data_IF_776174871037
#
_entry.id   IF_776174871037
#
_cell.length_a   1.000
_cell.length_b   1.000
_cell.length_c   1.000
_cell.angle_alpha   90.00
_cell.angle_beta   90.00
_cell.angle_gamma   90.00
#
_symmetry.space_group_name_H-M   'P 1'
#
loop_
_entity.id
_entity.type
_entity.pdbx_description
1 polymer ?
#
# COMPACT_ATOMS: atom_id res chain seq x y z
N UNK A 1 21.37 -17.66 -19.08
CA UNK A 1 20.79 -16.78 -18.19
C UNK A 1 21.10 -17.59 -17.11
N UNK A 2 21.73 -17.21 -15.72
CA UNK A 2 22.34 -18.23 -15.06
C UNK A 2 20.62 -18.23 -13.85
N UNK A 3 20.94 -19.76 -13.36
CA UNK A 3 19.65 -20.02 -12.56
C UNK A 3 19.34 -18.70 -11.88
N UNK A 4 20.28 -18.35 -10.95
CA UNK A 4 20.17 -17.03 -9.99
C UNK A 4 18.79 -15.81 -10.43
N UNK A 5 19.75 -15.20 -11.93
CA UNK A 5 19.31 -14.83 -12.97
C UNK A 5 17.46 -15.01 -12.93
N UNK A 6 17.13 -16.33 -13.48
CA UNK A 6 16.17 -16.59 -13.53
C UNK A 6 14.75 -16.97 -11.92
N UNK A 7 15.59 -16.73 -11.23
CA UNK A 7 14.66 -16.53 -9.79
C UNK A 7 14.80 -15.11 -9.36
N UNK A 8 15.64 -14.37 -9.59
CA UNK A 8 15.23 -13.08 -9.33
C UNK A 8 14.55 -12.14 -10.19
N UNK A 9 14.10 -12.74 -11.42
CA UNK A 9 13.29 -12.30 -12.66
C UNK A 9 11.95 -13.23 -11.86
N UNK A 10 11.65 -14.14 -11.62
CA UNK A 10 10.54 -14.92 -11.16
C UNK A 10 9.92 -13.93 -10.03
N UNK A 11 10.43 -13.80 -9.03
CA UNK A 11 10.58 -12.49 -7.70
C UNK A 11 9.82 -11.33 -7.81
N UNK A 12 10.73 -10.67 -8.92
CA UNK A 12 10.41 -9.14 -9.66
C UNK A 12 8.97 -9.51 -10.36
N UNK A 13 8.70 -10.37 -11.16
CA UNK A 13 7.00 -10.94 -11.51
C UNK A 13 6.18 -10.67 -11.04
N UNK A 14 6.29 -11.88 -9.64
CA UNK A 14 5.40 -12.09 -8.81
C UNK A 14 5.00 -10.78 -8.05
N UNK A 15 6.43 -10.43 -7.75
CA UNK A 15 6.10 -9.04 -7.00
C UNK A 15 5.27 -8.11 -7.76
N UNK A 16 5.04 -7.56 -8.93
CA UNK A 16 4.63 -6.93 -10.00
C UNK A 16 3.17 -7.40 -10.31
N UNK A 17 3.13 -8.73 -10.17
CA UNK A 17 1.81 -9.19 -10.75
C UNK A 17 0.62 -9.47 -9.49
N UNK A 18 1.28 -9.32 -8.23
CA UNK A 18 0.51 -9.78 -7.28
C UNK A 18 0.42 -7.95 -6.53
N UNK A 19 1.42 -7.28 -6.66
CA UNK A 19 0.63 -5.83 -6.57
C UNK A 19 -0.52 -5.42 -7.57
N UNK A 20 0.03 -5.23 -8.79
CA UNK A 20 -1.10 -5.09 -10.12
C UNK A 20 -2.16 -5.84 -10.14
N UNK A 21 -2.52 -6.96 -9.57
CA UNK A 21 -3.67 -7.71 -9.89
C UNK A 21 -4.71 -7.08 -8.39
N UNK A 22 -4.04 -6.88 -7.40
CA UNK A 22 -4.63 -6.45 -5.91
C UNK A 22 -5.38 -4.91 -6.03
N UNK A 23 -4.65 -3.91 -7.29
CA UNK A 23 -5.01 -2.79 -7.67
C UNK A 23 -5.73 -3.04 -8.57
N UNK A 24 -5.51 -3.30 -9.65
CA UNK A 24 -6.37 -3.66 -10.70
C UNK A 24 -7.93 -3.95 -10.81
N UNK A 25 -7.18 -5.00 -9.57
CA UNK A 25 -8.81 -5.89 -9.23
C UNK A 25 -9.68 -4.42 -8.34
N UNK A 26 -9.34 -4.08 -7.66
CA UNK A 26 -9.84 -2.78 -6.78
C UNK A 26 -10.27 -1.68 -7.53
N UNK A 27 -9.62 -1.24 -8.05
CA UNK A 27 -10.21 -0.49 -9.35
C UNK A 27 -10.97 -0.68 -10.58
N UNK A 28 -11.32 -1.81 -10.72
CA UNK A 28 -12.50 -2.64 -11.14
C UNK A 28 -13.57 -2.83 -11.12
N UNK A 29 -13.61 -3.44 -9.66
CA UNK A 29 -14.70 -3.23 -8.54
C UNK A 29 -15.50 -2.30 -8.24
N UNK A 30 -14.62 -1.23 -7.74
CA UNK A 30 -14.68 0.45 -7.77
C UNK A 30 -15.55 0.90 -8.58
N UNK A 31 -15.31 1.02 -9.98
CA UNK A 31 -15.83 1.33 -10.84
C UNK A 31 -17.20 0.80 -11.48
N UNK A 32 -17.35 -0.55 -11.42
CA UNK A 32 -18.25 -1.51 -11.46
C UNK A 32 -19.89 -1.26 -9.88
N UNK A 33 -19.34 -1.73 -9.24
CA UNK A 33 -19.65 -0.96 -8.19
C UNK A 33 -20.58 0.33 -7.82
N UNK A 34 -19.84 1.08 -8.26
CA UNK A 34 -20.08 2.95 -8.40
C UNK A 34 -21.50 2.74 -9.15
N UNK A 35 -21.40 1.80 -10.29
CA UNK A 35 -22.38 1.76 -11.37
C UNK A 35 -24.16 1.55 -10.52
N UNK A 36 -23.89 0.28 -9.56
CA UNK A 36 -25.15 0.03 -9.19
C UNK A 36 -25.44 0.31 -7.55
N UNK A 37 -24.52 0.80 -6.72
CA UNK A 37 -24.09 0.97 -5.41
C UNK A 37 -24.40 2.31 -5.11
N UNK A 38 -23.83 2.68 -4.01
CA UNK A 38 -23.64 3.89 -3.04
C UNK A 38 -21.90 4.03 -3.22
N UNK A 39 -21.72 5.39 -2.39
CA UNK A 39 -20.23 5.42 -2.23
C UNK A 39 -19.95 4.79 -0.90
N UNK A 40 -20.38 4.10 0.06
CA UNK A 40 -20.13 3.27 1.17
C UNK A 40 -19.85 2.30 0.04
N UNK A 41 -20.61 1.83 -0.17
CA UNK A 41 -20.25 0.16 -1.15
C UNK A 41 -19.51 0.26 -1.83
N UNK A 42 -18.57 1.61 -2.42
CA UNK A 42 -17.74 1.29 -3.61
C UNK A 42 -16.42 1.55 -2.16
N UNK A 43 -16.49 2.12 -1.23
CA UNK A 43 -15.43 2.31 0.04
C UNK A 43 -15.12 0.95 0.46
N UNK A 44 -16.15 0.15 0.85
CA UNK A 44 -15.82 -1.06 1.05
C UNK A 44 -15.66 -1.96 0.53
N UNK A 45 -14.85 -1.82 -1.07
CA UNK A 45 -14.25 -2.63 -1.48
C UNK A 45 -12.70 -2.55 -0.96
N UNK A 46 -12.28 -1.57 -1.06
CA UNK A 46 -10.81 -1.06 -0.17
C UNK A 46 -10.81 -1.74 1.24
N UNK A 47 -11.94 -1.75 2.12
CA UNK A 47 -11.86 -2.28 3.07
C UNK A 47 -11.97 -3.20 3.48
N UNK A 48 -12.71 -4.41 2.98
CA UNK A 48 -12.74 -5.50 2.70
C UNK A 48 -11.54 -6.11 2.29
N UNK A 49 -10.63 -5.49 1.22
CA UNK A 49 -9.19 -5.72 0.92
C UNK A 49 -8.23 -5.24 2.58
N UNK A 50 -8.67 -4.63 2.55
CA UNK A 50 -7.50 -4.22 3.84
C UNK A 50 -8.02 -5.29 5.21
N UNK A 51 -8.98 -6.02 5.56
CA UNK A 51 -9.71 -6.68 6.56
C UNK A 51 -9.43 -7.87 6.22
N UNK A 52 -9.30 -8.13 4.90
CA UNK A 52 -8.50 -9.74 4.67
C UNK A 52 -7.11 -9.72 4.99
N UNK A 53 -6.52 -8.84 4.49
CA UNK A 53 -5.23 -8.97 4.90
C UNK A 53 -4.79 -8.62 6.32
N UNK A 54 -5.51 -7.84 6.72
CA UNK A 54 -5.07 -7.67 8.37
C UNK A 54 -5.32 -9.09 9.12
N UNK A 55 -6.35 -9.93 8.76
CA UNK A 55 -6.80 -10.87 9.24
C UNK A 55 -6.20 -12.10 8.87
N UNK A 56 -5.62 -12.48 7.93
CA UNK A 56 -5.42 -13.81 6.90
C UNK A 56 -3.40 -13.55 7.08
N UNK A 57 -3.12 -11.98 6.81
CA UNK A 57 -1.24 -12.25 6.74
C UNK A 57 -0.72 -12.90 7.60
N UNK A 58 -0.97 -13.07 9.40
CA UNK A 58 -0.40 -13.41 10.18
C UNK A 58 -0.84 -14.97 10.17
N UNK A 59 -1.73 -15.09 10.20
CA UNK A 59 -2.11 -16.85 9.72
C UNK A 59 -1.53 -17.11 8.83
N UNK A 60 -1.12 -16.57 7.48
CA UNK A 60 -0.37 -17.47 5.97
C UNK A 60 0.67 -17.47 6.67
N UNK A 61 1.68 -16.72 6.96
CA UNK A 61 2.71 -15.95 7.73
C UNK A 61 3.36 -17.66 8.69
N UNK A 62 2.33 -17.88 10.32
CA UNK A 62 2.70 -18.87 11.07
C UNK A 62 2.46 -20.10 10.19
N UNK A 63 1.63 -20.48 9.21
CA UNK A 63 1.18 -21.65 8.26
C UNK A 63 2.51 -21.80 7.53
N UNK A 64 3.34 -20.56 6.91
CA UNK A 64 4.63 -20.90 6.25
C UNK A 64 5.83 -21.38 6.66
N UNK A 65 5.81 -20.61 8.07
CA UNK A 65 7.18 -20.84 9.51
C UNK A 65 6.70 -22.25 9.44
N UNK A 66 5.65 -22.78 10.49
CA UNK A 66 5.41 -23.86 11.28
C UNK A 66 5.66 -25.14 10.13
N UNK A 67 5.32 -24.71 8.49
CA UNK A 67 5.16 -26.16 7.62
C UNK A 67 6.63 -26.15 7.14
N UNK A 68 7.45 -25.12 7.32
CA UNK A 68 8.43 -25.10 6.26
C UNK A 68 8.62 -24.96 4.64
N UNK A 69 7.01 -25.13 3.86
CA UNK A 69 7.05 -24.56 2.88
C UNK A 69 6.83 -23.98 2.03
N UNK A 70 7.29 -22.73 2.34
CA UNK A 70 7.22 -21.38 1.70
C UNK A 70 6.34 -21.35 0.70
N UNK A 71 7.31 -22.02 -0.43
CA UNK A 71 7.10 -22.12 -2.12
C UNK A 71 4.97 -22.92 -1.89
N UNK A 72 5.14 -23.80 -1.43
CA UNK A 72 3.82 -24.50 -1.55
C UNK A 72 2.81 -23.24 -1.01
N UNK A 73 3.26 -22.40 -0.21
CA UNK A 73 2.12 -21.39 0.57
C UNK A 73 1.73 -20.57 -0.50
N UNK A 74 2.64 -19.82 -1.04
CA UNK A 74 2.61 -19.07 -1.74
C UNK A 74 1.99 -19.13 -3.29
N UNK A 75 2.31 -20.86 -3.93
CA UNK A 75 1.53 -21.06 -4.83
C UNK A 75 -0.14 -21.67 -4.78
N UNK A 76 -0.76 -22.07 -3.76
CA UNK A 76 -1.35 -22.21 -3.33
C UNK A 76 -2.15 -21.02 -3.26
N UNK A 77 -1.80 -20.47 -2.19
CA UNK A 77 -2.50 -18.66 -1.75
C UNK A 77 -2.62 -18.02 -3.08
N UNK A 78 -1.95 -17.75 -3.85
CA UNK A 78 -2.27 -17.05 -5.37
C UNK A 78 -3.31 -17.78 -6.38
N UNK A 79 -2.85 -19.35 -6.25
CA UNK A 79 -3.64 -20.08 -7.13
C UNK A 79 -5.48 -19.74 -6.12
N UNK A 80 -5.99 -19.61 -5.06
CA UNK A 80 -6.73 -19.68 -4.78
C UNK A 80 -7.27 -17.97 -4.67
N UNK A 81 -6.05 -17.54 -4.92
CA UNK A 81 -6.27 -16.00 -5.15
C UNK A 81 -6.75 -15.72 -6.33
N UNK A 82 -6.21 -16.32 -7.50
CA UNK A 82 -6.88 -16.20 -8.91
C UNK A 82 -8.23 -17.20 -8.89
N UNK A 83 -8.76 -18.03 -8.31
CA UNK A 83 -9.59 -18.61 -8.49
C UNK A 83 -11.22 -18.19 -7.89
N UNK A 84 -10.88 -16.97 -7.06
CA UNK A 84 -11.64 -16.13 -6.19
C UNK A 84 -12.04 -15.21 -6.97
N UNK A 85 -11.37 -15.01 -8.35
CA UNK A 85 -12.08 -13.78 -8.94
C UNK A 85 -12.99 -14.19 -10.25
N UNK A 86 -13.01 -15.71 -10.59
CA UNK A 86 -14.04 -16.18 -11.50
C UNK A 86 -14.99 -16.07 -11.23
N UNK A 87 -15.84 -16.10 -10.17
CA UNK A 87 -17.28 -16.23 -9.97
C UNK A 87 -17.60 -14.71 -10.53
N UNK A 88 -16.41 -13.67 -10.18
CA UNK A 88 -17.47 -12.61 -10.45
C UNK A 88 -17.49 -12.18 -11.88
N UNK A 89 -17.08 -12.86 -13.08
CA UNK A 89 -17.48 -12.98 -14.38
C UNK A 89 -18.83 -12.90 -14.45
N UNK A 90 -19.56 -13.67 -13.46
CA UNK A 90 -21.33 -14.47 -13.94
C UNK A 90 -22.15 -13.78 -13.08
N UNK A 91 -21.35 -12.96 -11.53
CA UNK A 91 -22.81 -12.67 -10.74
C UNK A 91 -22.12 -11.74 -10.34
N UNK A 92 -23.73 -11.02 -10.46
CA UNK A 92 -24.23 -9.48 -9.85
C UNK A 92 -24.58 -9.33 -8.59
N UNK A 93 -24.52 -7.83 -8.33
CA UNK A 93 -24.59 -8.17 -7.29
C UNK A 93 -23.65 -7.04 -5.88
N UNK A 94 -23.31 -6.27 -5.24
CA UNK A 94 -22.82 -5.59 -4.63
C UNK A 94 -22.49 -6.45 -3.16
N UNK A 95 -22.92 -7.16 -2.41
CA UNK A 95 -22.89 -7.74 -1.52
C UNK A 95 -22.08 -9.20 -1.62
N UNK A 96 -22.34 -9.66 -2.78
CA UNK A 96 -22.29 -10.63 -3.66
C UNK A 96 -20.26 -10.09 -4.08
N UNK A 97 -20.19 -9.34 -4.43
CA UNK A 97 -18.87 -8.59 -5.47
C UNK A 97 -17.47 -8.47 -3.76
N UNK A 98 -18.41 -7.56 -2.69
CA UNK A 98 -17.56 -7.65 -1.72
C UNK A 98 -17.08 -9.11 -0.95
N UNK A 99 -17.98 -10.21 -0.96
CA UNK A 99 -17.97 -11.39 -0.39
C UNK A 99 -16.55 -11.67 -1.01
N UNK A 100 -16.53 -12.17 -2.70
CA UNK A 100 -15.44 -12.18 -3.71
C UNK A 100 -14.23 -11.29 -3.38
N UNK A 101 -14.51 -10.40 -3.17
CA UNK A 101 -13.30 -9.56 -2.88
C UNK A 101 -12.43 -9.69 -1.50
N UNK A 102 -13.37 -10.25 -0.28
CA UNK A 102 -12.72 -10.57 1.20
C UNK A 102 -11.94 -11.88 0.28
N UNK A 103 -12.89 -13.08 -0.04
CA UNK A 103 -11.95 -14.22 -0.02
C UNK A 103 -10.82 -14.24 -1.11
N UNK A 104 -10.91 -12.79 -2.10
CA UNK A 104 -9.52 -12.72 -2.95
C UNK A 104 -8.55 -12.36 -1.63
N UNK A 105 -9.04 -11.32 -0.78
CA UNK A 105 -8.28 -10.87 -0.22
C UNK A 105 -7.11 -11.84 1.28
N UNK A 106 -8.42 -13.09 1.46
CA UNK A 106 -7.79 -13.82 2.39
C UNK A 106 -6.66 -14.73 1.49
N UNK A 107 -6.92 -14.89 0.59
CA UNK A 107 -5.74 -15.79 -0.31
C UNK A 107 -4.84 -14.88 -0.64
N UNK A 108 -4.83 -13.66 -1.06
CA UNK A 108 -3.83 -12.70 -1.30
C UNK A 108 -2.82 -12.39 0.01
N UNK A 109 -3.49 -12.90 0.98
CA UNK A 109 -2.87 -11.88 2.17
C UNK A 109 -1.77 -12.98 2.50
N UNK A 110 -1.37 -13.90 2.15
CA UNK A 110 -0.20 -14.93 1.73
C UNK A 110 0.94 -14.93 1.42
N UNK A 111 1.02 -13.82 0.46
CA UNK A 111 2.03 -13.73 -0.70
C UNK A 111 3.20 -12.50 0.16
N UNK A 112 2.97 -11.05 0.71
CA UNK A 112 3.80 -10.39 0.87
C UNK A 112 4.31 -11.30 1.87
N UNK A 113 4.38 -11.31 3.12
CA UNK A 113 4.76 -11.85 4.65
C UNK A 113 5.79 -13.14 4.14
N UNK A 114 4.98 -13.83 3.49
CA UNK A 114 6.26 -15.23 2.90
C UNK A 114 7.15 -14.82 1.78
N UNK A 115 6.91 -14.14 0.74
CA UNK A 115 7.48 -13.68 -0.14
C UNK A 115 8.85 -12.73 0.56
N UNK A 116 8.23 -11.93 1.50
CA UNK A 116 9.87 -10.96 2.06
C UNK A 116 10.49 -11.68 2.96
N UNK A 117 10.07 -12.89 4.01
CA UNK A 117 10.82 -13.95 4.45
C UNK A 117 11.98 -14.59 3.53
N UNK A 118 11.42 -14.99 1.99
CA UNK A 118 12.43 -15.49 0.96
C UNK A 118 13.77 -14.40 0.98
N UNK A 119 12.80 -13.63 -0.29
CA UNK A 119 13.65 -12.46 -0.37
C UNK A 119 14.71 -12.10 0.51
N UNK A 120 14.30 -11.60 2.04
CA UNK A 120 15.65 -11.02 3.08
C UNK A 120 16.33 -12.22 3.02
N UNK A 121 15.62 -13.55 3.24
CA UNK A 121 16.95 -14.60 3.59
C UNK A 121 17.71 -14.81 2.37
N UNK A 122 17.37 -14.51 1.25
CA UNK A 122 18.36 -15.15 0.04
C UNK A 122 19.16 -13.68 0.05
N UNK A 123 19.14 -12.75 0.35
CA UNK A 123 19.86 -11.60 0.50
C UNK A 123 21.03 -11.76 1.38
N UNK A 124 21.25 -12.72 2.61
CA UNK A 124 21.65 -12.53 3.82
C UNK A 124 22.42 -10.79 4.25
N UNK A 125 23.07 -11.22 5.25
CA UNK A 125 22.81 -10.10 5.99
C UNK A 125 23.98 -9.27 5.37
N UNK A 126 24.43 -9.46 4.05
CA UNK A 126 24.97 -7.83 3.24
C UNK A 126 24.45 -7.41 2.07
N UNK A 127 23.75 -8.58 1.39
CA UNK A 127 22.45 -7.98 0.16
C UNK A 127 20.95 -8.13 0.78
N UNK A 128 20.92 -8.27 2.14
CA UNK A 128 19.17 -8.01 1.87
C UNK A 128 18.33 -7.02 1.87
N UNK A 129 19.23 -5.67 2.15
CA UNK A 129 18.43 -4.28 1.72
C UNK A 129 18.00 -4.05 0.01
N UNK A 130 19.42 -4.66 -0.97
CA UNK A 130 19.38 -4.48 -2.29
C UNK A 130 18.56 -5.69 -2.49
N UNK A 131 18.06 -6.71 -2.13
CA UNK A 131 17.29 -8.02 -2.59
C UNK A 131 15.09 -7.29 -1.96
N UNK A 132 15.16 -6.71 -0.80
CA UNK A 132 14.54 -6.32 -0.67
C UNK A 132 13.62 -4.52 -1.16
N UNK A 133 14.84 -4.02 -1.70
CA UNK A 133 15.06 -3.07 -2.41
C UNK A 133 14.28 -3.48 -3.74
N UNK A 134 14.76 -4.33 -4.57
CA UNK A 134 14.17 -5.13 -6.02
C UNK A 134 13.21 -5.56 -5.75
N UNK A 135 12.72 -6.04 -5.32
CA UNK A 135 11.44 -6.74 -4.73
C UNK A 135 9.93 -5.42 -4.48
N UNK A 136 10.78 -4.17 -3.90
CA UNK A 136 9.88 -3.42 -3.63
C UNK A 136 9.55 -2.50 -4.99
N UNK A 137 10.89 -2.27 -5.58
CA UNK A 137 10.69 -1.71 -6.96
C UNK A 137 9.86 -2.56 -7.75
N UNK A 138 9.82 -3.53 -8.14
CA UNK A 138 9.26 -4.43 -9.01
C UNK A 138 7.56 -4.06 -8.53
N UNK A 139 7.33 -4.21 -6.98
CA UNK A 139 5.75 -3.79 -6.78
C UNK A 139 5.22 -2.85 -7.23
N UNK A 140 6.41 -1.47 -7.44
CA UNK A 140 5.76 -0.11 -7.31
C UNK A 140 5.76 -0.08 -8.61
N UNK A 141 6.64 -0.32 -9.55
CA UNK A 141 6.15 -0.80 -11.13
C UNK A 141 5.00 -1.73 -11.65
N UNK A 142 4.77 -2.83 -10.67
CA UNK A 142 3.48 -3.40 -10.76
C UNK A 142 2.15 -2.40 -10.46
N UNK A 143 2.03 -1.43 -9.23
CA UNK A 143 1.39 -0.84 -9.03
C UNK A 143 0.64 0.24 -10.36
N UNK A 144 1.99 1.12 -10.34
CA UNK A 144 1.64 1.54 -11.80
C UNK A 144 0.95 0.87 -12.81
N UNK A 145 1.24 0.25 -12.88
CA UNK A 145 0.75 -0.74 -14.40
C UNK A 145 -0.82 -0.95 -14.56
N UNK A 146 -1.03 -1.48 -13.24
CA UNK A 146 -2.27 -2.02 -12.71
C UNK A 146 -3.08 -1.01 -12.85
N UNK A 147 -2.39 0.53 -12.30
CA UNK A 147 -3.44 1.38 -12.48
C UNK A 147 -3.87 1.74 -13.80
N UNK A 148 -2.87 1.84 -14.52
CA UNK A 148 -2.83 2.13 -16.05
C UNK A 148 -3.51 0.92 -16.74
N UNK A 149 -3.64 -0.24 -16.78
CA UNK A 149 -4.44 -0.84 -17.03
C UNK A 149 -5.68 -1.41 -16.84
N UNK A 150 -6.17 -0.96 -15.93
CA UNK A 150 -7.58 -1.05 -15.14
C UNK A 150 -8.14 -0.33 -16.38
N UNK A 151 -8.02 1.18 -16.27
CA UNK A 151 -8.47 1.87 -16.86
C UNK A 151 -8.79 1.66 -18.85
N UNK A 152 -8.05 0.73 -19.10
CA UNK A 152 -7.60 0.42 -20.46
C UNK A 152 -9.03 -0.65 -20.52
N UNK A 153 -8.44 -1.77 -19.62
CA UNK A 153 -9.74 -2.65 -19.71
C UNK A 153 -10.60 -2.21 -19.40
N UNK A 154 -11.53 -1.63 -18.41
CA UNK A 154 -12.91 -0.85 -18.29
C UNK A 154 -13.25 -0.31 -19.45
N UNK A 155 -12.53 0.31 -20.47
CA UNK A 155 -12.88 1.23 -21.70
C UNK A 155 -12.89 0.15 -22.52
N UNK A 156 -11.94 -0.81 -22.93
CA UNK A 156 -12.13 -1.86 -23.82
C UNK A 156 -12.71 -3.09 -24.00
N UNK A 157 -12.91 -3.32 -22.65
CA UNK A 157 -14.02 -5.02 -22.48
C UNK A 157 -15.04 -4.85 -21.61
N UNK A 158 -15.94 -5.75 -22.21
CA UNK A 158 -16.88 -5.71 -21.07
C UNK A 158 -16.63 -6.76 -19.83
N UNK A 159 -17.50 -6.58 -18.58
CA UNK A 159 -17.46 -6.60 -17.72
C UNK A 159 -16.62 -8.04 -17.35
N UNK A 160 -17.27 -8.85 -18.19
CA UNK A 160 -17.25 -10.59 -17.27
C UNK A 160 -15.53 -10.49 -18.29
N UNK A 161 -15.74 -9.89 -19.43
CA UNK A 161 -13.88 -10.43 -19.66
C UNK A 161 -12.85 -9.47 -19.17
N UNK A 162 -12.96 -8.32 -18.46
CA UNK A 162 -12.18 -7.75 -17.41
C UNK A 162 -11.56 -8.81 -16.64
N UNK A 163 -12.45 -9.01 -15.76
CA UNK A 163 -12.99 -10.00 -14.42
C UNK A 163 -12.06 -11.71 -14.99
N UNK A 164 -12.25 -11.70 -16.27
CA UNK A 164 -11.29 -13.37 -16.37
C UNK A 164 -10.21 -12.89 -16.97
N UNK A 165 -9.85 -11.73 -17.35
CA UNK A 165 -8.47 -11.49 -18.07
C UNK A 165 -7.67 -11.18 -16.42
N UNK A 166 -8.44 -10.92 -15.10
CA UNK A 166 -8.08 -10.26 -13.80
C UNK A 166 -7.46 -11.64 -13.26
N UNK A 167 -8.52 -12.66 -13.33
CA UNK A 167 -8.29 -14.12 -12.83
C UNK A 167 -6.67 -14.54 -13.37
N UNK A 168 -6.73 -14.18 -14.92
CA UNK A 168 -5.46 -14.98 -15.68
C UNK A 168 -4.57 -13.98 -14.93
N UNK A 169 -4.33 -12.70 -14.79
CA UNK A 169 -2.94 -11.69 -14.53
C UNK A 169 -2.95 -12.34 -12.84
N UNK A 170 -3.86 -12.31 -11.88
CA UNK A 170 -3.52 -12.53 -10.87
C UNK A 170 -3.21 -14.19 -10.66
N UNK A 171 -3.25 -15.40 -11.65
CA UNK A 171 -2.66 -16.56 -11.74
C UNK A 171 -1.08 -16.72 -12.26
N UNK A 172 -0.92 -15.24 -13.13
CA UNK A 172 0.94 -15.16 -13.34
C UNK A 172 1.56 -14.99 -12.00
N UNK A 173 0.78 -14.92 -10.60
CA UNK A 173 1.67 -14.63 -9.75
C UNK A 173 1.93 -16.50 -8.81
N UNK A 174 0.57 -17.05 -9.37
CA UNK A 174 1.15 -18.95 -8.91
C UNK A 174 1.75 -19.40 -9.68
N UNK A 175 2.13 -19.21 -11.31
CA UNK A 175 3.24 -19.61 -12.26
C UNK A 175 4.48 -19.01 -11.56
N UNK A 176 4.88 -17.45 -11.83
CA UNK A 176 6.03 -17.31 -11.21
C UNK A 176 6.38 -17.83 -9.94
N UNK A 177 5.68 -18.00 -8.82
CA UNK A 177 6.11 -18.64 -7.29
C UNK A 177 6.27 -20.10 -7.88
N UNK A 178 6.10 -20.90 -9.01
CA UNK A 178 6.73 -21.91 -8.63
C UNK A 178 8.12 -22.00 -9.07
N UNK A 179 8.66 -21.10 -9.77
CA UNK A 179 10.19 -20.88 -10.08
C UNK A 179 10.74 -20.08 -8.91
N UNK A 180 10.44 -19.64 -7.91
CA UNK A 180 10.96 -19.45 -6.88
C UNK A 180 11.37 -20.74 -5.97
N UNK A 181 12.58 -20.84 -5.49
CA UNK A 181 13.16 -21.80 -4.78
C UNK A 181 12.68 -21.31 -3.20
N UNK A 182 12.80 -21.74 -2.49
CA UNK A 182 12.87 -21.81 -1.14
C UNK A 182 13.91 -22.44 -0.55
N UNK A 183 14.41 -20.85 0.47
CA UNK A 183 16.07 -20.99 0.84
C UNK A 183 16.13 -22.15 2.32
N UNK A 184 14.88 -22.30 2.95
CA UNK A 184 14.69 -22.74 3.75
C UNK A 184 14.96 -24.35 4.17
N UNK A 185 16.05 -24.87 5.05
CA UNK A 185 15.83 -26.29 4.77
C UNK A 185 14.55 -26.84 5.78
N UNK A 186 14.51 -28.13 4.80
CA UNK A 186 13.20 -29.21 5.19
C UNK A 186 13.21 -29.11 7.06
N UNK A 187 12.02 -28.34 7.74
CA UNK A 187 11.98 -28.88 8.96
C UNK A 187 10.77 -29.48 9.09
N UNK A 188 11.46 -30.83 9.59
CA UNK A 188 10.56 -32.20 10.43
C UNK A 188 10.32 -31.57 11.47
N UNK A 189 9.16 -30.90 11.81
CA UNK A 189 9.00 -30.26 12.53
C UNK A 189 7.29 -30.98 12.32
N UNK A 190 6.71 -31.66 13.35
CA UNK A 190 5.11 -31.93 13.29
C UNK A 190 4.53 -30.65 13.03
N UNK A 191 3.13 -30.60 12.17
CA UNK A 191 2.41 -29.38 12.12
C UNK A 191 1.07 -29.62 12.91
N UNK A 192 1.56 -28.89 13.98
CA UNK A 192 -0.19 -29.14 15.12
C UNK A 192 -0.93 -27.65 14.72
N UNK A 193 -1.99 -27.62 14.97
CA UNK A 193 -2.70 -26.59 14.39
C UNK A 193 -2.79 -25.52 15.86
N UNK A 194 -2.06 -26.32 17.08
CA UNK A 194 -1.51 -25.50 18.27
C UNK A 194 -0.34 -24.44 17.77
N UNK A 195 0.35 -25.34 17.29
CA UNK A 195 1.64 -24.35 17.17
C UNK A 195 1.54 -23.01 15.69
N UNK A 196 0.57 -23.39 14.65
CA UNK A 196 0.06 -22.40 14.08
C UNK A 196 -0.99 -21.18 14.61
N UNK A 197 -1.43 -21.78 15.61
CA UNK A 197 -2.47 -20.44 16.23
C UNK A 197 -1.94 -19.96 17.08
N UNK A 198 -0.60 -20.62 17.90
CA UNK A 198 0.52 -19.82 18.91
C UNK A 198 1.26 -18.83 18.39
N UNK A 199 1.73 -19.27 16.79
CA UNK A 199 2.48 -18.54 16.23
C UNK A 199 2.19 -17.05 15.65
N UNK A 200 0.85 -17.32 15.13
CA UNK A 200 -0.53 -16.51 14.41
C UNK A 200 -0.78 -15.36 15.51
N UNK A 201 -0.80 -15.68 17.22
CA UNK A 201 -1.43 -14.96 18.25
C UNK A 201 -0.24 -14.19 18.55
N UNK A 202 0.76 -14.56 18.53
CA UNK A 202 2.61 -13.92 18.61
C UNK A 202 2.85 -12.77 17.99
N UNK A 203 2.20 -12.62 16.30
CA UNK A 203 2.20 -12.24 15.56
C UNK A 203 1.48 -10.86 15.54
N UNK A 204 -0.12 -11.17 16.30
CA UNK A 204 -0.86 -10.14 16.58
C UNK A 204 -0.70 -9.18 17.73
N UNK A 205 0.15 -10.10 18.71
CA UNK A 205 -0.33 -9.23 20.02
C UNK A 205 1.29 -8.52 20.11
N UNK A 206 1.88 -6.98 19.75
CA UNK A 206 3.20 -7.07 20.34
C UNK A 206 3.28 -7.28 22.11
N UNK A 207 4.44 -8.18 22.06
CA UNK A 207 4.82 -8.86 23.52
C UNK A 207 5.39 -7.49 24.38
N UNK A 208 6.22 -6.68 24.07
CA UNK A 208 6.83 -5.32 24.69
C UNK A 208 6.81 -3.94 24.22
N UNK A 209 6.98 -3.59 25.44
CA UNK A 209 7.63 -1.97 25.69
C UNK A 209 6.51 -0.82 24.68
N UNK A 210 5.59 0.09 25.57
CA UNK A 210 5.39 1.07 25.28
C UNK A 210 6.11 2.11 25.59
N UNK A 211 6.97 1.58 26.45
CA UNK A 211 7.94 2.64 26.73
C UNK A 211 8.70 3.22 25.82
N UNK A 212 9.01 2.68 24.63
CA UNK A 212 10.13 3.52 23.51
C UNK A 212 9.20 4.72 22.79
N UNK A 213 8.32 4.30 22.88
CA UNK A 213 6.95 5.12 22.12
C UNK A 213 7.03 6.66 22.30
N UNK A 214 7.88 7.16 23.52
CA UNK A 214 7.67 8.19 24.29
C UNK A 214 9.16 8.77 23.60
N UNK A 215 9.82 8.08 23.01
CA UNK A 215 11.35 8.24 22.60
C UNK A 215 11.01 9.53 21.31
N UNK A 216 12.14 10.66 21.20
CA UNK A 216 11.58 11.58 20.18
C UNK A 216 10.42 12.13 19.80
N UNK A 217 8.93 11.75 20.67
CA UNK A 217 7.76 12.09 20.35
C UNK A 217 7.41 10.84 19.33
N UNK A 218 8.05 9.81 19.31
CA UNK A 218 7.49 8.58 18.31
C UNK A 218 6.40 8.09 18.11
N UNK A 219 5.34 8.33 19.63
CA UNK A 219 3.87 7.58 19.83
C UNK A 219 3.62 9.41 18.66
N UNK A 220 3.51 10.67 18.53
CA UNK A 220 3.09 11.18 17.81
C UNK A 220 2.67 11.64 16.74
N UNK A 221 4.06 10.52 16.19
CA UNK A 221 4.13 10.32 14.84
C UNK A 221 3.69 9.08 14.13
N UNK A 222 3.56 8.12 14.60
CA UNK A 222 2.18 6.66 14.72
C UNK A 222 0.39 7.64 14.19
N UNK A 223 0.35 8.73 15.68
CA UNK A 223 -1.07 9.58 14.79
C UNK A 223 -0.87 9.80 13.90
N UNK A 224 0.31 10.90 13.76
CA UNK A 224 0.04 11.75 12.26
C UNK A 224 0.37 11.11 11.23
N UNK A 225 0.82 9.62 11.24
CA UNK A 225 0.69 8.57 10.16
C UNK A 225 -0.67 8.07 10.27
N UNK A 226 -1.26 7.49 11.37
CA UNK A 226 -2.60 6.86 11.26
C UNK A 226 -3.71 8.04 10.82
N UNK A 227 -3.53 9.75 10.92
CA UNK A 227 -4.52 10.44 10.43
C UNK A 227 -4.06 10.66 8.95
N UNK A 228 -3.24 10.65 8.69
CA UNK A 228 -2.44 10.62 7.22
C UNK A 228 -3.21 9.42 6.60
N UNK A 229 -2.75 8.05 6.94
CA UNK A 229 -3.50 6.79 6.68
C UNK A 229 -5.09 6.85 6.79
N UNK A 230 -5.63 7.47 7.32
CA UNK A 230 -7.05 7.27 7.12
C UNK A 230 -7.59 8.90 6.17
N UNK A 231 -7.08 9.58 5.86
CA UNK A 231 -6.93 10.76 4.76
C UNK A 231 -7.13 9.47 3.55
N UNK A 232 -5.67 9.62 3.36
CA UNK A 232 -5.52 9.09 2.58
C UNK A 232 -6.41 7.57 1.39
N UNK A 233 -6.17 6.88 2.50
CA UNK A 233 -6.83 4.94 2.18
C UNK A 233 -8.35 5.25 1.81
N UNK A 234 -9.15 6.17 2.82
CA UNK A 234 -10.60 7.02 2.84
C UNK A 234 -10.99 7.61 1.23
N UNK A 235 -9.78 9.18 1.19
CA UNK A 235 -9.90 9.21 -0.38
C UNK A 235 -9.78 8.30 -1.60
N UNK A 236 -8.53 7.70 -1.83
CA UNK A 236 -8.13 6.62 -2.93
C UNK A 236 -8.86 5.88 -2.96
N UNK A 237 -10.23 5.22 -1.94
CA UNK A 237 -10.96 4.35 -2.08
C UNK A 237 -12.22 4.73 -3.19
N UNK A 238 -12.45 5.69 -2.86
CA UNK A 238 -13.55 6.45 -4.02
C UNK A 238 -12.69 7.36 -5.12
N UNK A 239 -11.76 7.67 -5.40
CA UNK A 239 -11.54 7.91 -6.28
C UNK A 239 -11.49 7.91 -7.80
N UNK A 240 -11.27 6.62 -7.85
CA UNK A 240 -11.78 6.10 -9.33
C UNK A 240 -13.15 6.68 -9.79
N UNK A 241 -14.16 6.38 -8.39
CA UNK A 241 -15.45 6.36 -9.35
C UNK A 241 -15.55 8.11 -9.13
N UNK A 242 -14.86 9.46 -8.54
CA UNK A 242 -15.10 10.57 -8.57
C UNK A 242 -14.81 11.05 -9.75
N UNK A 243 -13.23 10.13 -10.31
CA UNK A 243 -12.94 10.80 -11.53
C UNK A 243 -13.77 10.66 -12.60
N UNK A 244 -14.31 9.48 -12.99
CA UNK A 244 -15.44 8.78 -13.80
C UNK A 244 -16.78 9.52 -13.61
N UNK A 245 -17.29 9.50 -12.58
CA UNK A 245 -18.77 9.85 -12.15
C UNK A 245 -19.22 11.32 -12.02
N UNK A 246 -17.71 12.02 -11.56
CA UNK A 246 -18.26 13.64 -10.72
C UNK A 246 -17.51 14.40 -11.73
N UNK A 247 -16.32 14.04 -12.39
CA UNK A 247 -14.99 14.66 -13.14
C UNK A 247 -15.57 14.46 -13.95
N UNK A 248 -16.09 13.08 -15.15
CA UNK A 248 -16.68 13.11 -16.13
C UNK A 248 -15.73 12.26 -17.21
N UNK A 249 -14.37 12.16 -16.44
CA UNK A 249 -13.37 11.69 -17.26
C UNK A 249 -13.23 9.88 -17.61
N UNK A 250 -12.77 9.94 -19.42
CA UNK A 250 -12.96 8.57 -19.51
C UNK A 250 -12.21 7.64 -18.56
N UNK A 251 -12.67 5.86 -18.55
CA UNK A 251 -11.92 5.19 -18.01
C UNK A 251 -10.58 5.40 -17.85
N UNK A 252 -9.98 4.95 -19.57
CA UNK A 252 -9.01 5.12 -19.94
C UNK A 252 -8.24 6.74 -18.95
N UNK A 253 -8.44 7.77 -19.03
CA UNK A 253 -8.24 8.93 -18.74
C UNK A 253 -7.92 8.39 -16.94
N UNK A 254 -9.28 8.16 -16.74
CA UNK A 254 -8.64 7.55 -14.90
C UNK A 254 -7.81 6.79 -14.99
N UNK A 255 -7.41 5.95 -15.39
CA UNK A 255 -6.34 5.06 -15.28
C UNK A 255 -4.72 5.82 -15.47
N UNK A 256 -4.70 6.16 -16.43
CA UNK A 256 -3.46 7.41 -16.65
C UNK A 256 -3.26 8.05 -15.45
N UNK A 257 -4.33 9.15 -14.80
CA UNK A 257 -4.13 9.88 -13.95
C UNK A 257 -4.11 9.00 -12.50
N UNK A 258 -4.16 8.44 -12.59
CA UNK A 258 -3.95 7.01 -11.01
C UNK A 258 -2.43 6.18 -11.39
N UNK A 259 -1.96 6.46 -12.48
CA UNK A 259 -0.99 6.00 -12.45
C UNK A 259 -0.29 7.00 -12.04
N UNK A 260 0.17 8.37 -12.21
CA UNK A 260 0.63 9.34 -11.64
C UNK A 260 1.27 8.89 -10.57
N UNK A 261 0.63 8.96 -9.57
CA UNK A 261 1.13 8.62 -8.12
C UNK A 261 2.01 7.52 -7.83
N UNK A 262 1.94 6.13 -8.46
CA UNK A 262 2.83 5.46 -8.20
C UNK A 262 4.25 5.13 -9.02
N UNK A 263 4.11 6.36 -10.32
CA UNK A 263 4.99 6.56 -10.98
C UNK A 263 5.94 7.25 -10.79
N UNK A 264 5.52 8.42 -10.23
CA UNK A 264 6.64 9.46 -9.32
C UNK A 264 7.19 9.26 -8.01
N UNK A 265 6.16 7.98 -7.32
CA UNK A 265 7.14 7.39 -5.97
C UNK A 265 7.92 6.33 -6.34
N UNK A 266 8.24 5.93 -7.89
CA UNK A 266 9.33 5.47 -7.96
C UNK A 266 10.86 6.31 -8.28
N UNK A 267 10.60 7.24 -8.72
CA UNK A 267 12.04 8.61 -8.50
C UNK A 267 11.78 9.69 -6.88
N UNK A 268 10.73 9.69 -6.49
CA UNK A 268 10.22 10.44 -5.32
C UNK A 268 11.48 9.65 -4.51
N UNK A 269 11.10 8.13 -4.22
CA UNK A 269 11.87 7.53 -2.79
C UNK A 269 13.29 8.00 -3.09
N UNK A 270 14.26 7.75 -4.13
CA UNK A 270 15.42 7.83 -4.59
C UNK A 270 15.55 9.33 -3.88
N UNK A 271 15.24 10.32 -4.77
CA UNK A 271 15.22 11.60 -4.18
C UNK A 271 15.18 12.10 -2.38
N UNK A 272 13.98 11.56 -2.28
CA UNK A 272 13.64 12.00 -0.69
C UNK A 272 15.00 11.01 0.27
N UNK A 273 15.19 10.39 -0.29
CA UNK A 273 16.18 9.49 0.13
C UNK A 273 17.57 10.41 0.76
N UNK A 274 18.03 11.19 -0.29
CA UNK A 274 18.89 12.18 -0.58
C UNK A 274 18.68 13.23 0.15
N UNK A 275 17.47 13.43 0.01
CA UNK A 275 17.31 14.73 0.47
C UNK A 275 17.03 14.99 1.44
N UNK A 276 16.81 13.95 2.96
CA UNK A 276 16.32 13.25 4.21
C UNK A 276 17.61 13.46 4.77
N UNK A 277 18.83 13.15 4.30
CA UNK A 277 20.01 13.11 4.69
C UNK A 277 20.62 14.98 5.01
N UNK A 278 20.05 15.57 4.18
CA UNK A 278 20.59 16.95 4.10
C UNK A 278 19.66 17.76 5.10
N UNK A 279 18.34 17.58 4.85
CA UNK A 279 17.15 18.62 5.73
C UNK A 279 16.93 18.09 6.76
N UNK A 280 16.85 16.88 7.33
CA UNK A 280 16.65 16.34 8.33
C UNK A 280 15.22 15.58 8.26
N UNK A 281 15.33 14.53 9.70
CA UNK A 281 13.77 13.77 9.08
C UNK A 281 12.61 14.19 9.41
N UNK A 282 12.40 15.32 10.57
CA UNK A 282 11.41 15.51 10.91
C UNK A 282 10.67 16.84 10.06
N UNK A 283 11.84 17.32 9.09
CA UNK A 283 11.19 18.37 8.15
C UNK A 283 10.73 17.89 7.11
N UNK A 284 10.80 16.73 6.34
CA UNK A 284 10.66 16.22 5.69
C UNK A 284 9.71 15.10 5.52
N UNK A 285 9.12 14.83 6.86
CA UNK A 285 8.02 14.04 7.48
C UNK A 285 6.75 14.89 7.54
N UNK A 286 7.13 16.43 7.95
CA UNK A 286 6.21 17.44 7.79
C UNK A 286 5.55 17.79 6.27
N UNK A 287 6.84 18.07 5.70
CA UNK A 287 6.22 18.11 4.23
C UNK A 287 5.68 17.01 3.69
N UNK A 288 5.61 15.78 3.71
CA UNK A 288 4.92 14.83 3.46
C UNK A 288 3.30 14.53 4.04
N UNK A 289 3.19 15.06 5.57
CA UNK A 289 2.02 15.64 5.72
C UNK A 289 0.71 16.81 5.15
N UNK A 290 1.97 17.75 5.60
CA UNK A 290 1.37 18.73 3.94
C UNK A 290 0.83 18.64 2.97
N UNK A 291 1.67 18.03 1.93
CA UNK A 291 1.54 17.49 1.02
C UNK A 291 0.15 16.54 0.54
N UNK A 292 0.47 15.84 1.79
CA UNK A 292 -0.85 14.73 1.78
C UNK A 292 -2.19 15.66 2.15
N UNK A 293 -2.15 16.86 2.57
CA UNK A 293 -3.05 17.54 2.71
C UNK A 293 -3.58 18.36 1.26
N UNK A 294 -2.35 18.72 0.68
CA UNK A 294 -2.65 19.23 -0.35
C UNK A 294 -3.12 18.24 -1.47
N UNK A 295 -3.18 17.45 -1.86
CA UNK A 295 -2.96 16.09 -2.42
C UNK A 295 -4.85 16.20 -2.19
N UNK A 296 -5.56 16.22 -1.35
CA UNK A 296 -6.61 16.14 -0.84
C UNK A 296 -7.81 17.63 -1.14
N UNK A 297 -6.78 18.58 -0.60
CA UNK A 297 -7.57 20.15 -1.24
C UNK A 297 -7.40 19.92 -2.71
N UNK A 298 -6.21 19.63 -3.35
CA UNK A 298 -6.73 19.96 -4.85
C UNK A 298 -7.81 18.84 -5.51
N UNK A 299 -7.82 17.50 -5.21
CA UNK A 299 -9.03 17.02 -5.49
C UNK A 299 -10.20 17.83 -4.85
N UNK A 300 -10.82 18.44 -4.14
CA UNK A 300 -11.69 19.44 -3.65
C UNK A 300 -12.13 20.32 -4.07
N UNK A 301 -10.76 20.79 -5.14
CA UNK A 301 -10.96 22.53 -6.07
C UNK A 301 -11.24 21.91 -7.49
N UNK A 302 -11.31 20.51 -7.94
CA UNK A 302 -11.10 19.79 -8.95
C UNK A 302 -12.59 20.37 -9.91
N UNK A 303 -13.59 20.73 -9.09
CA UNK A 303 -15.15 21.52 -9.88
C UNK A 303 -14.61 23.11 -10.41
N UNK A 304 -13.83 23.86 -9.36
CA UNK A 304 -13.54 25.10 -10.20
C UNK A 304 -13.29 25.47 -11.37
N UNK A 305 -12.45 24.42 -12.13
CA UNK A 305 -12.04 24.75 -13.68
C UNK A 305 -13.22 24.88 -14.39
N UNK A 306 -13.59 25.40 -15.49
CA UNK A 306 -14.72 25.60 -16.21
C UNK A 306 -14.68 24.45 -17.71
N UNK A 307 -13.65 23.54 -17.55
CA UNK A 307 -13.13 22.71 -18.84
C UNK A 307 -13.16 21.10 -17.96
N UNK A 308 -13.30 20.14 -18.84
CA UNK A 308 -12.76 18.75 -18.26
C UNK A 308 -11.68 18.49 -18.34
N UNK A 309 -10.71 19.22 -19.39
CA UNK A 309 -8.77 19.03 -18.88
C UNK A 309 -8.21 19.96 -17.92
N UNK A 310 -9.27 21.10 -17.74
CA UNK A 310 -8.73 21.26 -16.72
C UNK A 310 -9.13 20.90 -15.17
N UNK A 311 -10.14 20.39 -15.07
CA UNK A 311 -10.42 19.14 -13.94
C UNK A 311 -9.71 18.42 -13.77
N UNK A 312 -9.53 17.48 -15.29
CA UNK A 312 -8.32 16.51 -15.22
C UNK A 312 -6.81 17.03 -14.67
N UNK A 313 -6.29 18.18 -15.39
CA UNK A 313 -5.10 18.27 -14.40
C UNK A 313 -5.31 18.72 -12.95
N UNK A 314 -6.16 19.88 -12.82
CA UNK A 314 -6.28 19.58 -11.18
C UNK A 314 -5.95 18.13 -10.81
N UNK A 315 -7.13 17.14 -10.85
CA UNK A 315 -6.96 15.91 -10.40
C UNK A 315 -5.71 15.16 -10.56
N UNK A 316 -4.66 15.61 -11.44
CA UNK A 316 -3.35 14.94 -11.78
C UNK A 316 -2.13 15.20 -11.26
N UNK A 317 -2.92 17.09 -10.76
CA UNK A 317 -2.01 17.77 -10.31
C UNK A 317 -1.46 17.46 -8.35
N UNK A 318 -2.85 16.88 -8.15
CA UNK A 318 -3.46 16.36 -6.77
C UNK A 318 -2.38 14.77 -6.30
N UNK A 319 -2.74 13.87 -7.72
CA UNK A 319 -2.15 12.62 -7.46
C UNK A 319 -0.40 12.61 -7.61
N UNK A 320 -0.02 14.00 -8.41
CA UNK A 320 1.88 14.09 -8.37
C UNK A 320 2.21 14.47 -7.46
N UNK A 321 1.40 15.19 -6.23
CA UNK A 321 1.92 16.23 -4.96
C UNK A 321 1.60 14.68 -4.32
N UNK A 322 0.69 14.04 -4.11
CA UNK A 322 0.11 12.64 -3.01
C UNK A 322 1.54 11.68 -3.50
N UNK A 323 1.83 11.67 -4.96
CA UNK A 323 3.28 10.81 -4.49
C UNK A 323 4.59 11.47 -4.26
N UNK A 324 4.89 12.66 -4.63
CA UNK A 324 5.86 13.02 -3.87
C UNK A 324 6.08 13.16 -2.62
N UNK A 325 4.83 13.36 -1.75
CA UNK A 325 4.38 13.27 -0.45
C UNK A 325 4.43 11.99 0.40
N UNK A 326 3.83 10.95 -0.54
CA UNK A 326 4.20 9.72 -0.01
C UNK A 326 5.54 9.35 0.15
N UNK A 327 6.29 9.68 -1.05
CA UNK A 327 7.96 9.42 -1.25
C UNK A 327 8.66 10.28 0.41
N UNK A 328 8.11 11.74 0.27
CA UNK A 328 8.92 12.09 1.37
C UNK A 328 8.21 11.71 2.69
N UNK A 329 7.60 11.27 3.15
CA UNK A 329 6.73 10.62 4.39
C UNK A 329 7.23 8.94 4.72
N UNK A 330 7.35 8.53 3.47
CA UNK A 330 7.55 6.76 3.94
C UNK A 330 9.18 7.04 4.07
N UNK A 331 10.23 7.91 3.25
CA UNK A 331 11.44 8.07 3.65
C UNK A 331 11.78 8.54 4.89
N UNK A 332 11.16 9.39 5.31
CA UNK A 332 11.24 10.31 6.64
C UNK A 332 11.00 9.27 7.57
N UNK A 333 9.99 8.61 7.35
CA UNK A 333 9.62 8.12 9.01
C UNK A 333 10.17 6.31 9.18
N UNK A 334 10.98 6.57 8.05
CA UNK A 334 11.78 4.85 8.07
C UNK A 334 12.94 5.60 8.30
N UNK A 335 13.78 6.31 8.22
CA UNK A 335 15.18 6.72 8.34
C UNK A 335 14.74 7.27 9.85
N UNK A 336 13.55 7.75 10.03
CA UNK A 336 13.49 8.90 12.17
C UNK A 336 13.62 7.17 13.03
N UNK A 337 12.37 6.77 12.73
CA UNK A 337 12.54 4.99 13.22
C UNK A 337 13.64 4.18 13.04
N UNK A 338 14.34 4.36 12.55
CA UNK A 338 16.15 3.74 12.48
C UNK A 338 16.94 4.53 12.92
N UNK A 339 16.75 5.88 12.90
CA UNK A 339 17.91 6.65 14.09
C UNK A 339 17.45 6.58 15.67
N UNK A 340 15.79 6.20 15.93
CA UNK A 340 15.45 6.51 17.10
C UNK A 340 15.22 4.65 17.69
N UNK A 341 15.17 3.63 17.14
CA UNK A 341 14.73 2.52 17.13
C UNK A 341 16.12 1.81 18.02
N UNK A 342 15.86 1.20 19.18
CA UNK A 342 17.38 0.00 19.91
C UNK A 342 17.66 -0.56 18.23
N UNK A 343 18.77 -1.28 18.36
CA UNK A 343 19.02 -2.07 17.29
C UNK A 343 18.37 -3.33 16.94
N UNK A 344 17.87 -3.88 18.29
CA UNK A 344 16.78 -5.17 18.18
C UNK A 344 15.52 -4.94 18.21
N UNK A 345 14.62 -3.57 18.01
CA UNK A 345 13.11 -3.45 17.71
C UNK A 345 12.87 -2.61 16.68
N UNK A 346 14.01 -2.37 16.06
CA UNK A 346 13.16 -1.48 14.40
C UNK A 346 12.45 -2.24 14.04
N UNK A 347 12.57 -3.50 13.26
CA UNK A 347 11.46 -3.76 13.12
C UNK A 347 9.90 -4.16 13.68
N UNK A 348 10.16 -4.44 15.04
CA UNK A 348 9.02 -4.20 15.76
C UNK A 348 8.13 -2.92 15.40
N UNK A 349 8.71 -1.97 15.95
CA UNK A 349 8.32 -0.42 15.43
C UNK A 349 7.67 -0.68 13.75
N UNK A 350 8.71 -0.65 12.66
CA UNK A 350 7.91 -0.39 11.61
C UNK A 350 6.62 -1.26 11.17
N UNK A 351 6.85 -2.55 12.30
CA UNK A 351 5.35 -3.53 11.90
C UNK A 351 4.36 -3.04 12.68
N UNK A 352 4.08 -1.98 13.78
CA UNK A 352 3.57 -1.54 14.40
C UNK A 352 2.87 -0.48 13.82
N UNK A 353 4.06 0.46 13.00
CA UNK A 353 3.11 1.33 11.70
C UNK A 353 2.26 0.80 10.72
N UNK A 354 2.68 -0.26 10.04
CA UNK A 354 2.11 -1.64 8.72
C UNK A 354 0.70 -1.84 9.74
N UNK A 355 0.83 -1.97 10.95
CA UNK A 355 -0.85 -2.45 11.96
C UNK A 355 -1.76 -0.62 11.87
N UNK A 356 -0.73 -0.39 12.24
CA UNK A 356 -1.63 1.54 12.05
C UNK A 356 -2.20 1.49 11.24
N UNK A 357 -1.59 1.31 9.64
CA UNK A 357 -1.49 1.98 8.64
C UNK A 357 -2.98 0.55 8.14
N UNK A 358 -2.72 -0.57 8.35
CA UNK A 358 -4.05 -1.90 8.17
C UNK A 358 -5.25 -1.22 8.41
N UNK A 359 -5.36 -1.03 10.29
CA UNK A 359 -6.29 -0.37 10.65
C UNK A 359 -7.13 0.83 10.11
N UNK A 360 -6.29 1.70 9.56
CA UNK A 360 -7.02 2.78 8.86
C UNK A 360 -7.49 2.35 7.36
N UNK A 361 -6.84 1.43 6.78
CA UNK A 361 -7.18 0.81 5.34
C UNK A 361 -8.51 0.17 5.86
N UNK A 362 -9.20 -0.25 7.20
CA UNK A 362 -10.52 -0.62 7.32
C UNK A 362 -11.48 -0.02 7.54
N UNK A 363 -11.04 1.14 8.23
CA UNK A 363 -11.90 1.77 9.13
C UNK A 363 -12.03 3.29 8.31
N UNK A 364 -11.20 3.99 7.41
CA UNK A 364 -11.48 5.20 6.75
C UNK A 364 -12.13 5.03 5.42
N UNK A 365 -12.31 3.92 4.75
CA UNK A 365 -12.86 3.71 3.29
C UNK A 365 -14.36 4.28 3.72
N UNK A 366 -15.05 3.06 4.46
CA UNK A 366 -16.33 3.34 5.09
C UNK A 366 -16.37 4.51 5.34
N UNK A 367 -16.11 4.96 6.61
CA UNK A 367 -16.08 6.19 6.59
C UNK A 367 -16.19 7.88 6.07
N UNK A 368 -15.53 7.52 5.19
CA UNK A 368 -15.61 8.63 3.90
C UNK A 368 -16.82 8.16 3.10
N UNK A 369 -16.65 6.85 2.98
CA UNK A 369 -17.93 6.75 2.00
C UNK A 369 -19.44 7.01 2.78
N UNK A 370 -19.84 7.19 3.73
CA UNK A 370 -20.43 7.88 4.81
C UNK A 370 -20.46 9.26 4.90
N UNK A 371 -19.06 9.55 4.50
CA UNK A 371 -19.17 11.28 4.88
C UNK A 371 -19.43 11.93 3.40
N UNK A 372 -18.89 10.95 2.37
CA UNK A 372 -19.25 11.54 0.88
C UNK A 372 -20.88 11.44 0.27
N UNK A 373 -21.13 10.45 1.19
CA UNK A 373 -23.21 10.23 1.38
C UNK A 373 -23.98 11.74 2.41
N UNK A 374 -23.40 12.00 3.05
CA UNK A 374 -23.56 13.35 3.65
C UNK A 374 -23.58 14.51 3.33
N UNK A 375 -22.15 14.52 2.85
CA UNK A 375 -21.60 16.05 2.73
C UNK A 375 -20.94 16.19 1.07
N UNK A 376 -21.27 14.99 0.17
CA UNK A 376 -20.74 15.33 -0.61
C UNK A 376 -18.92 15.16 -1.37
N UNK A 377 -18.83 14.67 -2.13
CA UNK A 377 -17.62 14.80 -2.37
C UNK A 377 -16.48 16.11 -2.17
N UNK A 378 -16.64 17.09 -2.27
CA UNK A 378 -16.02 18.42 -2.71
C UNK A 378 -15.74 18.83 -0.52
N UNK A 379 -16.94 18.74 -0.10
CA UNK A 379 -16.73 18.88 1.32
C UNK A 379 -15.75 17.79 1.86
N UNK A 380 -16.22 16.69 1.94
CA UNK A 380 -15.89 15.41 2.35
C UNK A 380 -14.15 15.49 2.15
N UNK A 381 -13.74 15.89 1.12
CA UNK A 381 -12.42 16.18 0.24
C UNK A 381 -11.33 17.63 1.64
N UNK A 382 -12.32 18.77 1.61
CA UNK A 382 -11.65 20.02 2.57
C UNK A 382 -11.36 19.11 3.99
N UNK A 383 -12.40 18.62 4.07
CA UNK A 383 -12.31 17.77 5.38
C UNK A 383 -11.34 17.17 5.94
N UNK A 384 -11.10 16.35 4.72
CA UNK A 384 -10.15 15.23 4.83
C UNK A 384 -8.54 16.37 4.82
N UNK A 385 -8.29 17.60 3.94
CA UNK A 385 -7.35 18.51 4.35
C UNK A 385 -6.69 18.38 5.81
N UNK A 386 -7.96 19.49 6.46
CA UNK A 386 -7.64 19.70 7.74
C UNK A 386 -7.14 18.39 8.43
N UNK A 387 -7.78 16.76 8.12
CA UNK A 387 -6.85 16.03 9.45
C UNK A 387 -6.07 15.89 9.04
N UNK A 388 -5.65 15.79 7.66
CA UNK A 388 -3.84 15.24 7.11
C UNK A 388 -3.16 16.51 8.05
N UNK A 389 -3.74 17.93 8.25
CA UNK A 389 -2.69 18.97 8.57
C UNK A 389 -2.63 19.51 9.84
N UNK A 390 -3.70 18.39 10.71
CA UNK A 390 -3.75 18.42 12.10
C UNK A 390 -2.17 17.32 12.31
N UNK A 391 -2.52 16.42 11.36
CA UNK A 391 -0.84 15.43 11.79
C UNK A 391 0.44 15.62 11.35
N UNK A 392 0.24 16.92 10.60
CA UNK A 392 1.53 17.63 11.07
C UNK A 392 1.85 18.88 11.56
N UNK A 393 0.78 19.28 12.24
CA UNK A 393 0.86 20.48 13.41
C UNK A 393 1.35 19.08 14.73
N UNK A 394 0.64 18.33 14.64
CA UNK A 394 1.45 17.31 16.08
C UNK A 394 2.70 17.27 15.68
N UNK A 395 3.22 16.77 14.76
CA UNK A 395 4.70 16.25 14.34
C UNK A 395 5.24 17.51 14.30
N UNK A 396 5.05 18.94 14.31
CA UNK A 396 5.48 20.18 14.58
C UNK A 396 5.79 20.03 15.52
N UNK A 397 4.84 20.27 16.63
CA UNK A 397 4.84 20.29 18.23
C UNK A 397 5.70 19.64 19.17
N UNK A 398 5.44 18.01 18.55
CA UNK A 398 5.42 16.85 19.76
C UNK A 398 6.92 15.89 19.80
N UNK A 399 7.35 16.29 18.13
CA UNK A 399 7.95 15.25 17.52
C UNK A 399 10.04 15.68 17.24
N UNK A 400 10.19 15.36 18.15
CA UNK A 400 12.01 16.14 17.96
C UNK A 400 12.62 15.48 17.17
N UNK A 401 13.60 16.16 16.12
CA UNK A 401 14.35 15.71 15.05
C UNK A 401 15.39 14.77 15.41
N UNK A 402 15.57 13.71 14.98
CA UNK A 402 16.48 12.35 15.28
C UNK A 402 17.99 12.72 14.49
N UNK A 403 17.65 13.68 13.69
CA UNK A 403 19.23 13.81 13.02
C UNK A 403 19.76 15.06 12.30
N UNK A 404 20.33 15.92 13.47
CA UNK A 404 21.35 17.10 12.85
C UNK A 404 21.59 17.20 11.51
N UNK A 405 20.87 17.98 10.72
CA UNK A 405 21.31 18.01 9.23
C UNK A 405 23.42 18.34 9.26
N UNK A 406 23.61 18.16 8.74
CA UNK A 406 25.40 18.14 8.64
C UNK A 406 25.15 19.29 7.98
N UNK A 407 25.41 20.21 9.17
CA UNK A 407 26.05 21.89 8.16
C UNK A 407 27.50 21.44 7.48
N UNK A 408 27.10 22.60 6.43
CA UNK A 408 28.04 22.46 5.74
C UNK A 408 29.21 22.87 6.62
N UNK A 409 29.90 22.09 6.91
CA UNK A 409 31.38 22.44 7.24
C UNK A 409 32.68 22.34 5.92
N UNK A 410 31.99 23.78 5.20
CA UNK A 410 33.22 24.65 4.83
C UNK A 410 33.94 25.24 5.32
N UNK A 411 34.98 24.99 5.76
CA UNK A 411 36.51 25.80 6.45
C UNK A 411 37.17 24.53 7.32
N UNK A 412 38.03 24.56 6.12
CA UNK A 412 39.00 24.13 7.46
C UNK A 412 39.79 25.21 8.14
N UNK A 413 40.02 25.17 9.61
CA UNK A 413 40.20 26.25 9.87
C UNK A 413 42.22 26.32 9.64
N UNK A 414 42.65 27.10 9.23
CA UNK A 414 44.38 27.22 8.95
C UNK A 414 44.72 27.65 10.01
N UNK A 415 45.68 26.81 10.90
CA UNK A 415 46.53 27.54 11.66
C UNK A 415 48.04 26.35 11.33
#
# INVERSE_FOLDING_TARGET
MGRANREDAAIAVAAAANKGGSILMGTVMAIYIGRIGTPLAVSLVTATFFFGLMVFSPIWGAIADVTGRRRTVLVLSASFAAVAVLPLTFVDGVAVSLGFRTLFATFAAGFLPVMLTIVSERGGDSERGRAVGLFSSAAAVGFMLGQFTSGALIELFPRSTVYFLLAGFTAVVAVACLAVEDPTPDRNHEVTFERIAQNTVGRLVPTTGIDHLQTNGLQWLYVASFLRSVTVLGMTSLLPVYLVSNVGVSPFVMGILLAINPAVQIAGMYLMGRLSDRVGRKRLIVAGLIGSGGYTLLLGLTSLPGTLTGQALVAGLGLFCLGISFSALQTGIISFIGDVAPTDRESELIGLRSTARGFGGVVAPPLFGVSVMAMGFRTTFLSATLLSWVGAALVIRFVSESHAPTAATGMPAVD
#
